data_IF_524852776201
#
_entry.id   IF_524852776201
#
_cell.length_a   1.000
_cell.length_b   1.000
_cell.length_c   1.000
_cell.angle_alpha   90.00
_cell.angle_beta   90.00
_cell.angle_gamma   90.00
#
_symmetry.space_group_name_H-M   'P 1'
#
loop_
_entity.id
_entity.type
_entity.pdbx_description
1 polymer ?
#
# COMPACT_ATOMS: atom_id res chain seq x y z
N UNK A 1 9.30 -27.64 -4.20
CA UNK A 1 8.18 -26.71 -4.56
C UNK A 1 7.70 -26.07 -3.07
N UNK A 2 7.72 -25.35 -2.84
CA UNK A 2 7.18 -24.63 -1.07
C UNK A 2 5.86 -24.39 -1.61
N UNK A 3 5.21 -24.80 -0.90
CA UNK A 3 3.33 -24.40 -1.09
C UNK A 3 3.31 -23.16 -0.32
N UNK A 4 3.44 -22.23 -1.27
CA UNK A 4 3.39 -20.56 -0.82
C UNK A 4 1.63 -20.49 -0.16
N UNK A 5 1.67 -20.71 1.13
CA UNK A 5 0.53 -20.26 1.83
C UNK A 5 -0.11 -18.86 2.04
N UNK A 6 -1.25 -18.94 1.37
CA UNK A 6 -2.37 -18.01 1.16
C UNK A 6 -2.20 -17.61 2.58
N UNK A 7 -2.70 -16.67 3.11
CA UNK A 7 -2.54 -16.32 4.09
C UNK A 7 -4.44 -16.39 4.59
N UNK A 8 -4.95 -17.37 5.59
CA UNK A 8 -6.50 -16.84 5.87
C UNK A 8 -7.28 -16.01 6.42
N UNK A 9 -8.35 -15.56 5.76
CA UNK A 9 -8.72 -13.85 5.98
C UNK A 9 -9.82 -14.10 7.08
N UNK A 10 -10.31 -15.50 7.14
CA UNK A 10 -11.64 -16.23 8.27
C UNK A 10 -11.29 -15.61 9.61
N UNK A 11 -9.78 -15.21 9.58
CA UNK A 11 -9.45 -15.10 11.26
C UNK A 11 -8.76 -13.52 11.49
N UNK A 12 -9.34 -12.12 10.17
CA UNK A 12 -9.17 -11.19 10.48
C UNK A 12 -10.45 -10.42 10.91
N UNK A 13 -10.18 -10.10 12.25
CA UNK A 13 -11.51 -8.91 12.60
C UNK A 13 -11.77 -7.94 11.43
N UNK A 14 -12.98 -7.67 11.21
CA UNK A 14 -13.33 -6.73 9.84
C UNK A 14 -12.86 -5.34 10.16
N UNK A 15 -12.91 -4.88 11.86
CA UNK A 15 -12.67 -3.81 11.95
C UNK A 15 -11.17 -3.42 11.90
N UNK A 16 -10.31 -4.65 12.18
CA UNK A 16 -8.69 -4.16 12.12
C UNK A 16 -7.92 -3.81 10.94
N UNK A 17 -8.22 -2.21 10.68
CA UNK A 17 -7.01 -1.43 9.39
C UNK A 17 -6.12 -2.58 9.80
N UNK A 18 -5.23 -2.76 10.06
CA UNK A 18 -3.79 -3.24 10.37
C UNK A 18 -3.55 -4.83 10.08
N UNK A 19 -4.31 -5.40 10.67
CA UNK A 19 -4.51 -6.60 9.64
C UNK A 19 -5.07 -7.39 8.61
N UNK A 20 -5.93 -6.05 8.21
CA UNK A 20 -5.92 -6.29 6.29
C UNK A 20 -5.32 -5.62 5.82
N UNK A 21 -4.41 -4.18 6.05
CA UNK A 21 -3.15 -4.27 5.27
C UNK A 21 -2.36 -5.80 5.46
N UNK A 22 -1.94 -5.94 6.17
CA UNK A 22 -0.93 -6.67 6.49
C UNK A 22 -1.26 -7.73 5.44
N UNK A 23 -2.53 -8.24 5.56
CA UNK A 23 -2.90 -9.23 4.65
C UNK A 23 -3.18 -8.87 3.17
N UNK A 24 -3.38 -7.97 3.06
CA UNK A 24 -3.30 -7.47 1.73
C UNK A 24 -2.00 -7.80 1.15
N UNK A 25 -0.63 -6.85 2.32
CA UNK A 25 0.57 -7.08 1.30
C UNK A 25 1.63 -8.21 1.43
N UNK A 26 0.80 -9.39 2.21
CA UNK A 26 1.21 -10.56 2.50
C UNK A 26 0.60 -11.64 1.29
N UNK A 27 -0.51 -11.07 0.91
CA UNK A 27 -1.46 -12.33 -0.36
C UNK A 27 -0.34 -11.46 -1.35
N UNK A 28 -0.37 -10.40 -1.95
CA UNK A 28 0.68 -9.96 -3.19
C UNK A 28 1.59 -10.41 -2.99
N UNK A 29 2.40 -10.25 -2.30
CA UNK A 29 4.00 -11.39 -1.66
C UNK A 29 3.89 -12.61 -2.32
N UNK A 30 2.78 -13.04 -1.58
CA UNK A 30 2.66 -14.38 -1.96
C UNK A 30 2.66 -14.79 -3.19
N UNK A 31 2.25 -14.35 -4.16
CA UNK A 31 1.54 -14.60 -5.55
C UNK A 31 2.69 -13.76 -6.44
N UNK A 32 3.76 -12.87 -6.16
CA UNK A 32 4.77 -12.30 -6.22
C UNK A 32 4.49 -11.48 -7.05
N UNK A 33 3.47 -10.41 -6.75
CA UNK A 33 3.35 -9.46 -7.48
C UNK A 33 3.05 -7.99 -6.57
N UNK A 34 3.62 -8.37 -5.60
CA UNK A 34 3.85 -7.00 -4.51
C UNK A 34 4.73 -5.99 -5.28
N UNK A 35 4.31 -4.43 -5.29
CA UNK A 35 4.92 -3.62 -5.75
C UNK A 35 4.23 -2.35 -4.92
N UNK A 36 5.34 -2.14 -3.81
CA UNK A 36 5.22 -0.99 -2.37
C UNK A 36 4.37 0.35 -3.02
N UNK A 37 4.95 1.27 -4.43
CA UNK A 37 4.82 2.39 -4.62
C UNK A 37 3.72 1.88 -5.51
N UNK A 38 3.26 1.45 -6.02
CA UNK A 38 1.88 1.16 -6.85
C UNK A 38 0.88 0.99 -5.58
N UNK A 39 1.21 0.03 -4.79
CA UNK A 39 0.57 -0.35 -3.30
C UNK A 39 -0.13 0.77 -2.77
N UNK A 40 0.73 1.91 -2.23
CA UNK A 40 0.13 3.26 -2.21
C UNK A 40 -0.46 3.86 -2.90
N UNK A 41 -0.25 4.14 -4.19
CA UNK A 41 -0.94 4.77 -5.21
C UNK A 41 -2.35 4.19 -5.10
N UNK A 42 -2.67 2.57 -5.43
CA UNK A 42 -3.32 2.35 -5.35
C UNK A 42 -4.40 2.29 -4.11
N UNK A 43 -3.81 2.39 -2.64
CA UNK A 43 -4.55 2.61 -1.58
C UNK A 43 -5.46 4.39 -1.53
N UNK A 44 -4.57 5.61 -2.15
CA UNK A 44 -4.64 6.50 -2.10
C UNK A 44 -5.92 6.88 -2.96
N UNK A 45 -5.78 6.19 -3.92
CA UNK A 45 -7.12 6.25 -4.87
C UNK A 45 -8.46 5.84 -4.84
N UNK A 46 -7.96 4.24 -3.66
CA UNK A 46 -9.15 3.35 -3.63
C UNK A 46 -9.78 4.44 -2.51
N UNK A 47 -9.25 5.35 -1.16
CA UNK A 47 -9.64 5.86 -0.37
C UNK A 47 -10.54 6.95 -1.05
N UNK A 48 -9.90 7.98 -1.72
CA UNK A 48 -10.37 8.48 -2.57
C UNK A 48 -11.68 8.05 -3.29
N UNK A 49 -12.21 7.60 -3.97
CA UNK A 49 -13.40 6.76 -4.76
C UNK A 49 -14.51 6.50 -3.67
N UNK A 50 -13.69 5.59 -2.51
CA UNK A 50 -15.18 5.06 -1.65
C UNK A 50 -15.31 6.17 -0.77
N UNK A 51 -14.73 7.29 -0.43
CA UNK A 51 -15.13 8.59 0.40
C UNK A 51 -15.93 9.11 -0.41
N UNK A 52 -15.52 9.59 -1.91
CA UNK A 52 -16.77 10.15 -2.80
C UNK A 52 -17.82 9.48 -3.35
N UNK A 53 -17.65 7.99 -2.85
CA UNK A 53 -18.90 7.14 -3.52
C UNK A 53 -19.82 7.53 -2.06
N UNK A 54 -19.31 7.21 -0.73
CA UNK A 54 -20.33 7.80 0.77
C UNK A 54 -20.83 8.96 0.41
N UNK A 55 -19.84 9.95 -0.23
CA UNK A 55 -20.82 11.48 0.15
C UNK A 55 -21.97 11.42 -0.94
N UNK A 56 -21.68 11.40 -2.65
CA UNK A 56 -22.96 10.40 -3.47
C UNK A 56 -23.34 10.12 -2.77
N UNK A 57 -23.91 9.21 -2.15
CA UNK A 57 -24.97 7.97 -1.35
C UNK A 57 -25.43 9.10 -0.30
N UNK A 58 -24.84 10.16 0.17
CA UNK A 58 -25.17 11.36 1.37
C UNK A 58 -25.19 10.73 2.83
N UNK A 59 -24.39 9.87 2.85
CA UNK A 59 -23.93 9.04 4.14
C UNK A 59 -22.94 10.23 4.74
N UNK A 60 -23.82 11.34 5.94
CA UNK A 60 -23.00 11.90 6.86
C UNK A 60 -21.58 11.34 7.83
N UNK A 61 -22.05 9.76 7.96
CA UNK A 61 -21.13 9.30 8.86
C UNK A 61 -21.18 7.26 8.15
N UNK A 62 -20.20 6.71 8.37
CA UNK A 62 -20.37 5.37 8.09
C UNK A 62 -19.07 4.70 8.76
N UNK A 63 -19.65 3.36 9.31
CA UNK A 63 -19.33 2.33 10.77
C UNK A 63 -17.69 1.99 9.54
N UNK A 64 -16.87 1.80 10.61
CA UNK A 64 -15.38 1.40 10.60
C UNK A 64 -14.96 0.15 9.52
N UNK A 65 -16.61 -0.82 10.13
CA UNK A 65 -16.19 -2.40 9.49
C UNK A 65 -16.49 -2.09 7.91
N UNK A 66 -17.49 -1.04 7.61
CA UNK A 66 -17.99 -0.94 6.35
C UNK A 66 -17.06 -0.23 5.34
N UNK A 67 -16.69 1.13 6.17
CA UNK A 67 -15.48 1.85 5.52
C UNK A 67 -14.58 1.10 5.00
N UNK A 68 -13.87 -0.01 5.78
CA UNK A 68 -12.67 -0.94 5.60
C UNK A 68 -13.50 -1.93 4.47
N UNK A 69 -14.34 -2.64 4.81
CA UNK A 69 -15.16 -3.36 3.39
C UNK A 69 -15.07 -3.04 2.42
N UNK A 70 -15.13 -1.42 2.10
CA UNK A 70 -15.46 -1.14 0.90
C UNK A 70 -14.31 -0.44 0.43
N UNK A 71 -13.19 0.07 1.16
CA UNK A 71 -11.94 0.25 0.88
C UNK A 71 -10.82 -0.92 0.29
N UNK A 72 -11.29 -2.45 0.89
CA UNK A 72 -9.98 -3.09 0.23
C UNK A 72 -11.14 -3.56 -0.58
N UNK A 73 -12.38 -3.52 -0.98
CA UNK A 73 -12.75 -4.20 -2.55
C UNK A 73 -12.15 -3.29 -3.19
N UNK A 74 -12.40 -1.60 -3.45
CA UNK A 74 -12.18 -0.57 -4.38
C UNK A 74 -10.29 -1.09 -4.71
N UNK A 75 -9.38 -1.24 -3.29
CA UNK A 75 -7.97 -1.46 -3.52
C UNK A 75 -7.99 -2.76 -3.92
N UNK A 76 -8.44 -3.81 -4.08
CA UNK A 76 -8.44 -5.09 -4.68
C UNK A 76 -8.38 -5.00 -6.23
N UNK A 77 -9.94 -4.27 -6.48
CA UNK A 77 -9.94 -3.60 -8.14
C UNK A 77 -9.01 -3.19 -8.69
N UNK A 78 -8.29 -2.43 -7.98
CA UNK A 78 -7.61 -1.21 -8.59
C UNK A 78 -6.04 -1.99 -8.31
N UNK A 79 -5.61 -2.47 -7.43
CA UNK A 79 -4.64 -2.91 -7.57
C UNK A 79 -4.27 -4.74 -8.27
N UNK A 80 -5.36 -5.53 -8.15
CA UNK A 80 -5.12 -6.44 -9.15
C UNK A 80 -5.62 -6.69 -10.19
N UNK A 81 -6.34 -4.96 -10.73
CA UNK A 81 -7.12 -5.36 -12.35
C UNK A 81 -6.42 -5.48 -13.17
N UNK A 82 -5.02 -5.53 -13.44
CA UNK A 82 -4.41 -5.48 -14.46
C UNK A 82 -3.79 -7.07 -14.61
N UNK A 83 -4.09 -7.65 -13.84
CA UNK A 83 -4.48 -8.93 -13.90
C UNK A 83 -5.17 -9.49 -14.70
N UNK A 84 -6.21 -8.85 -14.92
CA UNK A 84 -7.01 -9.58 -15.78
C UNK A 84 -7.77 -10.46 -15.49
N UNK A 85 -8.00 -11.43 -16.55
CA UNK A 85 -8.37 -13.33 -16.01
C UNK A 85 -7.99 -13.76 -14.83
N UNK A 86 -6.47 -13.85 -14.47
CA UNK A 86 -5.87 -13.94 -13.76
C UNK A 86 -6.26 -13.43 -12.31
N UNK A 87 -7.08 -12.33 -12.43
CA UNK A 87 -7.32 -11.15 -10.80
C UNK A 87 -8.08 -12.56 -9.91
N UNK A 88 -7.36 -12.38 -8.76
CA UNK A 88 -7.72 -13.42 -7.60
C UNK A 88 -9.15 -12.67 -7.25
N UNK A 89 -9.88 -13.66 -6.80
CA UNK A 89 -11.21 -13.23 -6.18
C UNK A 89 -10.73 -12.33 -4.75
N UNK A 90 -11.60 -11.65 -4.19
CA UNK A 90 -11.47 -10.81 -3.57
C UNK A 90 -11.79 -11.59 -2.19
N UNK A 91 -11.10 -11.87 -1.08
CA UNK A 91 -11.61 -12.82 -0.04
C UNK A 91 -12.47 -12.38 0.60
N UNK A 92 -12.70 -10.52 1.34
CA UNK A 92 -13.61 -9.92 1.74
C UNK A 92 -15.16 -10.50 1.26
N UNK A 93 -15.39 -11.71 1.42
CA UNK A 93 -16.93 -12.10 0.72
C UNK A 93 -18.28 -11.29 1.83
N UNK A 94 -17.90 -11.74 3.25
CA UNK A 94 -18.71 -11.04 4.26
C UNK A 94 -18.75 -9.49 4.11
N UNK A 95 -19.57 -9.14 3.81
CA UNK A 95 -20.23 -7.75 4.00
C UNK A 95 -20.89 -7.56 4.98
N UNK A 96 -20.16 -6.51 5.92
CA UNK A 96 -20.69 -5.86 6.93
C UNK A 96 -22.24 -4.71 7.23
N UNK A 97 -22.99 -4.55 7.83
CA UNK A 97 -23.73 -3.87 8.10
C UNK A 97 -23.71 -2.19 7.91
N UNK A 98 -24.14 -1.42 7.00
CA UNK A 98 -23.95 -0.38 6.86
C UNK A 98 -23.89 0.42 8.06
N UNK A 99 -24.80 0.27 8.03
CA UNK A 99 -25.27 1.20 9.24
C UNK A 99 -25.66 0.88 10.63
N UNK A 100 -24.43 -0.20 11.17
CA UNK A 100 -24.56 -1.16 12.52
C UNK A 100 -24.29 -0.32 13.40
N UNK A 101 -25.46 0.02 14.19
CA UNK A 101 -25.20 0.84 15.56
C UNK A 101 -24.08 0.65 16.67
N UNK A 102 -23.81 -0.71 16.93
CA UNK A 102 -22.59 -0.97 17.19
C UNK A 102 -21.30 -0.75 16.31
N UNK A 103 -20.76 -0.40 15.33
CA UNK A 103 -19.95 -0.30 14.76
C UNK A 103 -19.17 1.23 15.29
N UNK A 104 -18.16 1.15 15.37
CA UNK A 104 -17.78 3.25 15.42
C UNK A 104 -17.34 3.84 13.99
N UNK A 105 -17.61 5.29 14.41
CA UNK A 105 -17.65 5.99 13.15
C UNK A 105 -16.40 5.98 12.21
N UNK A 106 -16.08 6.27 11.09
CA UNK A 106 -14.68 5.45 10.50
C UNK A 106 -13.97 7.30 10.70
N UNK A 107 -13.42 7.45 11.41
CA UNK A 107 -12.04 8.74 11.47
C UNK A 107 -11.50 9.04 10.41
N UNK A 108 -11.35 8.02 8.95
CA UNK A 108 -10.62 8.58 7.99
C UNK A 108 -11.94 9.21 6.76
N UNK A 109 -13.04 8.92 7.36
CA UNK A 109 -14.00 9.14 6.17
C UNK A 109 -14.68 10.65 6.68
N UNK A 110 -14.66 10.89 8.38
CA UNK A 110 -14.80 12.41 8.90
C UNK A 110 -13.82 13.50 8.59
N UNK A 111 -12.68 12.58 8.45
CA UNK A 111 -11.45 13.67 8.34
C UNK A 111 -11.33 14.51 6.47
N UNK A 112 -11.58 13.28 5.82
CA UNK A 112 -11.95 13.22 4.34
C UNK A 112 -12.73 14.39 4.31
N UNK A 113 -13.82 14.50 4.82
CA UNK A 113 -15.33 15.68 4.31
C UNK A 113 -14.38 16.37 5.17
N UNK A 114 -13.97 17.08 6.30
CA UNK A 114 -13.35 17.75 7.07
C UNK A 114 -12.62 18.73 5.84
N UNK A 115 -11.67 18.32 5.36
CA UNK A 115 -11.00 18.66 4.77
C UNK A 115 -11.33 19.36 3.34
N UNK A 116 -12.87 18.72 3.07
CA UNK A 116 -13.96 19.47 1.90
C UNK A 116 -14.28 20.32 2.20
N UNK A 117 -14.61 20.56 3.75
CA UNK A 117 -15.68 21.57 4.00
C UNK A 117 -17.30 21.09 4.39
N UNK A 118 -16.95 19.80 4.67
CA UNK A 118 -18.39 19.05 4.41
C UNK A 118 -18.52 18.47 5.58
N UNK A 119 -18.42 19.19 6.88
CA UNK A 119 -19.04 19.31 8.18
C UNK A 119 -20.37 18.96 8.27
N UNK A 120 -21.12 18.18 8.55
CA UNK A 120 -22.70 17.86 8.58
C UNK A 120 -22.63 19.03 9.95
N UNK A 121 -23.20 19.98 9.44
CA UNK A 121 -24.13 20.83 10.88
C UNK A 121 -24.98 20.36 11.67
N UNK A 122 -25.06 18.92 11.99
CA UNK A 122 -25.44 17.98 13.06
C UNK A 122 -25.31 18.07 14.42
N UNK A 123 -25.31 19.14 15.26
CA UNK A 123 -25.15 19.19 16.42
C UNK A 123 -26.57 19.91 16.72
N UNK A 124 -27.34 20.00 15.66
CA UNK A 124 -28.44 21.13 16.07
C UNK A 124 -29.34 20.00 15.42
N UNK A 125 -30.95 19.90 16.17
CA UNK A 125 -31.60 18.69 15.67
C UNK A 125 -31.78 17.35 15.56
N UNK A 126 -31.74 17.15 16.79
CA UNK A 126 -32.27 15.44 17.47
C UNK A 126 -33.33 15.75 18.11
N UNK A 127 -34.34 16.23 17.95
CA UNK A 127 -35.47 16.58 18.80
C UNK A 127 -36.03 15.20 19.05
N UNK A 128 -35.70 13.94 20.02
CA UNK A 128 -36.30 12.91 21.00
C UNK A 128 -36.96 13.46 22.13
N UNK A 129 -38.00 13.91 21.64
CA UNK A 129 -39.14 13.40 22.62
C UNK A 129 -39.18 12.01 23.13
N UNK A 130 -38.54 11.94 24.89
CA UNK A 130 -38.95 10.26 25.11
C UNK A 130 -38.23 10.22 26.46
N UNK A 131 -39.57 10.84 27.14
CA UNK A 131 -39.81 11.12 29.06
C UNK A 131 -38.90 9.91 29.57
N UNK A 132 -37.96 9.98 30.28
CA UNK A 132 -37.13 9.16 31.30
C UNK A 132 -36.98 9.94 31.91
N UNK A 133 -37.12 9.67 33.05
CA UNK A 133 -36.69 10.97 34.35
C UNK A 133 -35.17 10.59 34.83
N UNK A 134 -34.43 11.72 35.01
CA UNK A 134 -33.56 12.50 36.66
C UNK A 134 -32.46 10.91 36.36
N UNK A 135 -31.27 11.43 36.22
CA UNK A 135 -29.96 11.99 36.77
C UNK A 135 -29.21 12.86 36.75
N UNK A 136 -29.62 13.73 37.75
CA UNK A 136 -29.13 15.27 38.30
C UNK A 136 -27.28 15.20 37.23
N UNK A 137 -26.85 15.68 36.93
CA UNK A 137 -25.59 16.50 36.78
C UNK A 137 -26.05 18.43 36.30
N UNK A 138 -26.47 18.80 37.06
CA UNK A 138 -26.07 19.89 36.71
C UNK A 138 -24.41 20.28 37.06
N UNK A 139 -23.81 20.95 36.58
CA UNK A 139 -22.59 21.54 36.36
C UNK A 139 -22.41 22.98 35.98
N UNK A 140 -22.02 24.05 36.60
CA UNK A 140 -22.09 25.27 35.86
C UNK A 140 -21.02 24.90 34.41
N UNK A 141 -21.44 25.37 33.51
CA UNK A 141 -20.20 25.97 32.18
C UNK A 141 -19.69 27.63 32.37
N UNK A 142 -18.55 27.02 33.49
CA UNK A 142 -17.71 28.02 33.62
C UNK A 142 -16.72 28.32 32.19
N UNK A 143 -16.94 29.69 31.35
CA UNK A 143 -16.26 29.69 30.31
C UNK A 143 -14.57 29.35 30.19
N UNK A 144 -14.04 29.34 31.28
CA UNK A 144 -12.81 28.81 31.72
C UNK A 144 -12.47 27.76 31.22
N UNK A 145 -13.56 26.60 31.50
CA UNK A 145 -13.46 25.21 30.85
C UNK A 145 -13.34 24.90 29.20
N UNK A 146 -13.85 25.71 28.70
CA UNK A 146 -14.24 25.86 27.14
C UNK A 146 -13.15 26.30 26.24
N UNK A 147 -12.45 27.59 27.32
CA UNK A 147 -10.68 27.80 27.07
C UNK A 147 -9.94 26.84 26.83
N UNK A 148 -10.06 25.82 28.54
CA UNK A 148 -8.70 24.99 28.52
C UNK A 148 -8.76 23.97 27.65
N UNK A 149 -10.15 23.79 27.31
CA UNK A 149 -10.55 22.27 26.53
C UNK A 149 -10.00 23.04 24.57
N UNK A 150 -10.52 23.85 24.23
CA UNK A 150 -10.05 24.54 23.07
C UNK A 150 -7.93 24.43 23.08
N UNK A 151 -7.46 25.30 24.23
CA UNK A 151 -5.91 25.18 24.54
C UNK A 151 -5.38 23.35 24.39
N UNK A 152 -6.04 22.72 25.26
CA UNK A 152 -5.42 21.42 24.66
C UNK A 152 -5.74 20.53 23.58
N UNK A 153 -6.98 21.08 22.44
CA UNK A 153 -7.66 21.01 20.80
C UNK A 153 -6.40 21.27 20.15
N UNK A 154 -5.87 22.78 20.18
CA UNK A 154 -4.79 23.42 19.73
C UNK A 154 -3.25 22.85 19.62
N UNK A 155 -3.30 22.21 21.35
CA UNK A 155 -1.93 21.26 20.68
C UNK A 155 -2.04 20.37 20.30
N UNK A 156 -2.83 19.19 20.81
CA UNK A 156 -3.26 18.50 20.08
C UNK A 156 -3.17 18.58 18.23
N UNK A 157 -3.64 19.43 17.63
CA UNK A 157 -3.57 19.86 16.06
C UNK A 157 -1.77 20.09 15.71
N UNK A 158 -1.80 20.65 16.69
CA UNK A 158 -0.14 21.14 16.31
C UNK A 158 1.12 19.96 16.73
N UNK A 159 1.18 19.03 17.37
CA UNK A 159 1.70 17.89 17.40
C UNK A 159 1.71 17.18 16.19
N UNK A 160 -0.02 16.82 16.07
CA UNK A 160 -0.19 15.92 14.87
C UNK A 160 0.15 16.74 13.54
N UNK A 161 0.28 18.12 13.32
CA UNK A 161 0.71 18.69 12.43
C UNK A 161 2.34 18.55 12.45
N UNK A 162 2.94 18.71 13.41
CA UNK A 162 4.50 18.49 13.40
C UNK A 162 4.72 16.42 13.09
N UNK A 163 3.74 15.61 13.81
CA UNK A 163 4.11 14.44 13.22
C UNK A 163 4.23 14.07 11.46
N UNK A 164 2.90 14.97 10.95
CA UNK A 164 2.36 14.88 9.71
C UNK A 164 3.86 15.44 8.86
N UNK A 165 4.00 16.34 9.06
CA UNK A 165 5.18 17.21 8.00
C UNK A 165 6.96 15.98 8.80
N UNK A 166 7.15 15.29 9.44
CA UNK A 166 8.27 14.11 10.41
C UNK A 166 7.97 13.18 9.42
N UNK A 167 6.72 12.82 9.37
CA UNK A 167 6.30 11.90 8.09
C UNK A 167 6.69 12.20 6.95
N UNK A 168 6.30 13.06 6.45
CA UNK A 168 6.42 13.45 4.92
C UNK A 168 8.26 13.92 4.93
N UNK A 169 8.99 14.49 5.44
CA UNK A 169 10.29 14.53 5.40
C UNK A 169 11.06 12.97 5.18
N UNK A 170 10.65 12.25 6.05
CA UNK A 170 10.73 10.72 6.08
C UNK A 170 10.78 10.13 4.77
N UNK A 171 9.23 10.76 4.20
CA UNK A 171 9.09 9.89 3.27
C UNK A 171 9.80 10.49 1.82
N UNK A 172 10.07 11.74 1.80
CA UNK A 172 11.06 12.10 0.65
C UNK A 172 12.70 12.26 1.13
N UNK A 173 13.10 11.90 1.95
CA UNK A 173 14.78 11.16 2.52
C UNK A 173 14.98 9.85 1.78
N UNK A 174 13.23 8.92 1.95
CA UNK A 174 13.41 7.56 1.64
C UNK A 174 13.16 7.53 -0.28
N UNK A 175 12.65 8.58 -0.36
CA UNK A 175 12.35 8.48 -2.03
C UNK A 175 14.09 8.84 -2.95
N UNK A 176 14.54 10.00 -2.08
CA UNK A 176 16.06 10.21 -2.67
C UNK A 176 16.85 9.35 -2.64
N UNK A 177 16.72 8.04 -1.39
CA UNK A 177 17.23 7.01 -1.36
C UNK A 177 17.43 6.24 -2.20
N UNK A 178 15.83 5.90 -2.69
CA UNK A 178 15.55 4.76 -3.72
C UNK A 178 15.97 5.47 -5.30
N UNK A 179 16.24 6.93 -5.30
CA UNK A 179 16.82 7.81 -6.84
C UNK A 179 17.92 7.05 -6.77
N UNK A 180 19.17 6.95 -6.05
CA UNK A 180 20.26 6.41 -5.74
C UNK A 180 20.31 5.30 -5.96
N UNK A 181 19.53 4.07 -5.45
CA UNK A 181 19.62 2.97 -5.76
C UNK A 181 19.36 2.07 -7.35
N UNK A 182 18.42 3.61 -7.41
CA UNK A 182 18.04 3.01 -8.95
C UNK A 182 19.24 3.12 -9.94
N UNK A 183 19.81 4.31 -9.76
CA UNK A 183 20.86 5.09 -10.24
C UNK A 183 22.47 3.83 -10.27
N UNK A 184 22.50 3.41 -9.04
CA UNK A 184 23.83 2.60 -8.68
C UNK A 184 22.91 1.14 -10.21
N UNK A 185 22.19 0.59 -9.75
CA UNK A 185 21.27 -0.07 -10.39
C UNK A 185 22.02 -0.15 -12.24
N UNK A 186 21.52 0.59 -12.80
CA UNK A 186 21.62 1.64 -14.36
C UNK A 186 23.28 1.19 -14.45
N UNK A 187 23.98 1.59 -13.29
CA UNK A 187 25.96 1.54 -13.29
C UNK A 187 26.20 0.11 -13.28
N UNK A 188 25.40 -0.42 -12.60
CA UNK A 188 25.91 -1.96 -12.51
C UNK A 188 25.22 -3.00 -13.41
N UNK A 189 24.33 -2.38 -14.40
CA UNK A 189 23.67 -3.52 -15.54
C UNK A 189 24.45 -3.04 -16.89
N UNK A 190 24.94 -1.65 -16.76
CA UNK A 190 26.01 -1.16 -18.03
C UNK A 190 27.47 -2.20 -17.79
N UNK A 191 27.60 -2.29 -16.03
CA UNK A 191 28.71 -2.95 -16.05
C UNK A 191 29.27 -4.11 -16.33
N UNK A 192 27.62 -5.03 -16.01
CA UNK A 192 27.35 -6.22 -16.44
C UNK A 192 27.46 -6.65 -17.71
N UNK A 193 26.87 -5.70 -18.56
CA UNK A 193 26.48 -6.38 -20.09
C UNK A 193 28.36 -5.95 -20.84
N UNK A 194 29.09 -4.60 -20.06
CA UNK A 194 30.53 -4.81 -20.77
C UNK A 194 31.33 -5.96 -20.53
N UNK A 195 31.08 -6.59 -19.22
CA UNK A 195 31.74 -7.69 -18.63
C UNK A 195 31.18 -9.24 -19.42
N UNK A 196 29.76 -9.15 -20.14
CA UNK A 196 29.65 -10.00 -20.56
C UNK A 196 29.73 -10.20 -22.71
N UNK A 197 29.87 -8.53 -22.60
CA UNK A 197 30.73 -8.49 -24.15
C UNK A 197 31.94 -9.20 -24.05
N UNK A 198 32.54 -8.77 -23.02
CA UNK A 198 34.36 -9.12 -22.69
C UNK A 198 34.53 -10.73 -22.81
N UNK A 199 33.78 -11.30 -22.42
CA UNK A 199 33.61 -12.67 -21.68
C UNK A 199 33.61 -13.44 -23.27
N UNK A 200 32.51 -13.40 -24.13
CA UNK A 200 32.20 -13.49 -25.24
C UNK A 200 33.04 -13.45 -26.48
N UNK A 201 33.93 -12.49 -26.10
CA UNK A 201 34.93 -12.04 -26.86
C UNK A 201 36.38 -13.16 -26.48
N UNK A 202 36.48 -13.38 -25.16
CA UNK A 202 37.86 -14.29 -24.83
C UNK A 202 37.24 -15.33 -25.27
N UNK A 203 36.44 -16.42 -25.14
CA UNK A 203 35.60 -17.17 -25.00
C UNK A 203 35.68 -17.35 -26.67
N UNK A 204 35.82 -16.72 -27.77
CA UNK A 204 35.75 -17.15 -29.33
C UNK A 204 37.08 -16.97 -29.35
N UNK A 205 37.94 -16.14 -29.10
CA UNK A 205 39.30 -16.22 -28.74
C UNK A 205 39.93 -17.31 -28.92
N UNK A 206 39.73 -17.77 -27.62
CA UNK A 206 40.15 -19.10 -27.43
C UNK A 206 39.25 -20.71 -28.27
N UNK A 207 38.44 -20.22 -28.74
CA UNK A 207 37.75 -21.23 -30.18
C UNK A 207 38.29 -21.37 -31.06
N UNK A 208 39.11 -19.84 -31.73
CA UNK A 208 40.20 -19.63 -32.68
C UNK A 208 41.43 -20.31 -32.35
N UNK A 209 41.82 -20.27 -31.30
CA UNK A 209 43.39 -20.81 -30.72
C UNK A 209 43.13 -21.76 -30.90
N UNK A 210 42.19 -22.81 -30.14
CA UNK A 210 42.25 -24.58 -30.17
C UNK A 210 41.90 -24.83 -31.91
N UNK A 211 41.45 -24.16 -32.73
CA UNK A 211 41.20 -24.65 -33.85
C UNK A 211 42.55 -24.74 -34.90
N UNK A 212 43.46 -23.38 -34.57
CA UNK A 212 44.61 -23.02 -35.28
C UNK A 212 46.05 -24.24 -34.74
N UNK A 213 45.68 -24.69 -33.28
CA UNK A 213 46.40 -25.27 -32.81
C UNK A 213 46.31 -26.91 -32.91
N UNK A 214 45.05 -27.30 -33.79
CA UNK A 214 44.43 -28.27 -34.34
C UNK A 214 45.20 -28.30 -36.08
N UNK A 215 45.57 -27.83 -36.43
CA UNK A 215 45.63 -27.64 -37.90
C UNK A 215 46.96 -27.27 -37.93
N UNK A 216 48.00 -26.92 -37.23
CA UNK A 216 49.55 -27.40 -36.82
C UNK A 216 50.26 -28.62 -36.62
N UNK A 217 49.11 -29.62 -35.78
CA UNK A 217 49.50 -30.63 -35.88
C UNK A 217 48.63 -31.69 -36.50
N UNK A 218 48.09 -31.40 -37.90
CA UNK A 218 47.61 -32.62 -39.06
C UNK A 218 48.58 -32.39 -39.80
N UNK A 219 49.49 -30.65 -39.85
CA UNK A 219 50.70 -30.51 -41.18
C UNK A 219 51.85 -31.36 -40.34
N UNK A 220 52.39 -31.71 -39.23
CA UNK A 220 53.25 -32.33 -39.14
C UNK A 220 53.21 -33.63 -38.81
N UNK A 221 52.18 -34.72 -39.54
CA UNK A 221 52.36 -36.29 -39.57
C UNK A 221 52.40 -36.47 -41.74
N UNK A 222 52.21 -35.71 -42.12
CA UNK A 222 52.26 -35.81 -43.75
C UNK A 222 53.66 -35.97 -44.01
N UNK A 223 54.62 -36.51 -43.49
CA UNK A 223 55.77 -36.85 -44.23
C UNK A 223 56.86 -37.68 -43.28
N UNK A 224 56.38 -39.03 -43.64
CA UNK A 224 57.34 -40.10 -44.02
C UNK A 224 56.48 -41.07 -45.16
N UNK A 225 56.95 -41.18 -46.65
CA UNK A 225 56.61 -42.03 -47.17
C UNK A 225 58.55 -42.09 -47.94
N UNK A 226 58.45 -43.70 -47.83
CA UNK A 226 60.05 -44.28 -48.91
C UNK A 226 61.04 -42.88 -50.06
N UNK A 227 62.12 -43.23 -49.83
CA UNK A 227 62.86 -44.70 -49.71
C UNK A 227 64.10 -44.70 -48.83
#
# INVERSE_FOLDING_TARGET
>A
MSEQRVPDVSKIDHGDSKARELYMMAFAGAINHFDYERYQSAVKLAMGNVCATFERDGLSTVGVAYYLYKLDLALWDIYFGNLGNDKPVCPWTTRPVQNDPNDEPSHEYIDWRSERGLTDSMQSDMDVSGDALIAQEGDSQDPASLLESLNRSYRQIVDMANAATEMTNKNIEMHKSMDKLLDEKIVLQDKVFRLEGQLARAEGNSQIVRLGRAEVNFSALGHSRGF
#
